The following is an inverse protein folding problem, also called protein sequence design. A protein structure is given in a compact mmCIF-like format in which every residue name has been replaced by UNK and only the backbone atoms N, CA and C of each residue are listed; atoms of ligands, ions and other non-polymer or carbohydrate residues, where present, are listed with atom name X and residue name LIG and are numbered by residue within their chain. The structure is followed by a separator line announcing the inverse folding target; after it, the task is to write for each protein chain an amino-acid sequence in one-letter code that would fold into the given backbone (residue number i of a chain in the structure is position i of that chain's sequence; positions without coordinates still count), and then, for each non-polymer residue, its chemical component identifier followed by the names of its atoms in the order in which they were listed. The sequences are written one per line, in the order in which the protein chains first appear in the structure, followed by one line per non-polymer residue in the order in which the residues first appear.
data_IF_921946870879
#
_entry.id   IF_921946870879
#
_cell.length_a   1.000
_cell.length_b   1.000
_cell.length_c   1.000
_cell.angle_alpha   90.00
_cell.angle_beta   90.00
_cell.angle_gamma   90.00
#
_symmetry.space_group_name_H-M   'P 1'
#
loop_
_entity.id
_entity.type
_entity.pdbx_description
1 polymer ?
#
# COMPACT_ATOMS: atom_id res chain seq x y z
N UNK A 1 11.23 -7.51 0.60
CA UNK A 1 10.92 -8.50 1.43
C UNK A 1 8.97 -9.09 1.64
N UNK A 2 8.74 -10.48 2.05
CA UNK A 2 7.39 -10.86 1.41
C UNK A 2 6.97 -11.07 2.81
N UNK A 3 5.78 -10.72 3.17
CA UNK A 3 4.82 -10.93 3.59
C UNK A 3 3.65 -11.52 3.84
N UNK A 4 3.52 -13.01 4.24
CA UNK A 4 2.35 -13.77 3.80
C UNK A 4 1.28 -13.38 4.64
N UNK A 5 -0.11 -12.99 4.27
CA UNK A 5 -1.50 -13.53 5.33
C UNK A 5 -2.04 -14.35 4.58
N UNK A 6 -2.31 -15.42 5.92
CA UNK A 6 -3.11 -16.52 5.21
C UNK A 6 -4.48 -16.64 6.34
N UNK A 7 -5.45 -17.67 6.33
CA UNK A 7 -6.68 -18.14 7.16
C UNK A 7 -7.10 -17.35 7.22
N UNK A 8 -8.38 -17.39 7.79
CA UNK A 8 -9.71 -16.16 8.10
C UNK A 8 -9.03 -15.43 8.96
N UNK A 9 -9.76 -14.12 9.06
CA UNK A 9 -9.61 -13.03 9.28
C UNK A 9 -10.45 -11.96 9.73
N UNK A 10 -10.87 -11.09 10.95
CA UNK A 10 -11.63 -10.72 11.19
C UNK A 10 -11.19 -9.15 12.02
N UNK A 11 -11.93 -9.05 12.06
CA UNK A 11 -11.48 -7.11 12.72
C UNK A 11 -10.80 -7.24 14.15
N UNK A 12 -10.91 -8.14 15.04
CA UNK A 12 -10.22 -8.24 16.53
C UNK A 12 -8.87 -9.04 15.55
N UNK A 13 -8.98 -10.44 15.27
CA UNK A 13 -7.18 -11.05 14.78
C UNK A 13 -6.42 -10.03 13.60
N UNK A 14 -6.99 -8.89 12.74
CA UNK A 14 -6.33 -8.16 12.04
C UNK A 14 -5.31 -6.98 12.41
N UNK A 15 -6.13 -6.97 13.99
CA UNK A 15 -5.62 -5.41 14.31
C UNK A 15 -3.96 -6.32 15.24
N UNK A 16 -3.76 -7.31 15.89
CA UNK A 16 -2.88 -8.33 16.47
C UNK A 16 -1.84 -8.22 15.18
N UNK A 17 -2.40 -8.35 13.78
CA UNK A 17 -1.37 -8.95 12.61
C UNK A 17 -0.86 -7.33 12.30
N UNK A 18 -1.68 -6.63 12.30
CA UNK A 18 -1.15 -5.06 12.12
C UNK A 18 -0.35 -4.94 12.75
N UNK A 19 -0.23 -4.71 13.92
CA UNK A 19 0.63 -3.83 15.19
C UNK A 19 1.86 -5.18 15.15
N UNK A 20 2.03 -6.39 14.17
CA UNK A 20 3.21 -7.37 13.79
C UNK A 20 4.03 -6.69 12.65
N UNK A 21 3.11 -6.21 11.79
CA UNK A 21 3.59 -5.94 10.56
C UNK A 21 4.06 -4.32 10.86
N UNK A 22 3.87 -3.65 11.31
CA UNK A 22 4.23 -2.42 11.76
C UNK A 22 5.66 -2.55 12.27
N UNK A 23 6.03 -2.96 13.38
CA UNK A 23 6.71 -3.86 14.40
C UNK A 23 8.17 -4.07 13.09
N UNK A 24 8.01 -5.23 11.95
CA UNK A 24 8.37 -5.77 11.01
C UNK A 24 8.52 -4.21 10.04
N UNK A 25 8.25 -3.36 9.49
CA UNK A 25 7.97 -2.39 8.62
C UNK A 25 9.26 -1.23 9.78
N UNK A 26 9.08 -1.12 10.74
CA UNK A 26 9.70 -0.04 11.51
C UNK A 26 11.40 0.04 11.03
N UNK A 27 11.61 -1.19 10.97
CA UNK A 27 13.23 -1.75 10.63
C UNK A 27 13.53 -1.56 8.93
N UNK A 28 12.38 -1.93 8.31
CA UNK A 28 12.53 -2.02 6.54
C UNK A 28 11.99 -0.96 6.12
N UNK A 29 13.28 -0.47 5.50
CA UNK A 29 12.98 0.54 4.23
C UNK A 29 12.90 -0.07 2.96
N UNK A 30 13.43 -1.02 2.55
CA UNK A 30 13.31 -1.69 0.91
C UNK A 30 11.47 -2.12 0.27
N UNK A 31 11.66 -2.86 -0.51
CA UNK A 31 10.71 -3.02 -0.88
C UNK A 31 10.01 -3.77 -0.27
N UNK A 32 8.40 -4.26 -0.20
CA UNK A 32 8.35 -5.62 0.20
C UNK A 32 6.79 -5.94 -0.33
N UNK A 33 6.22 -7.37 -0.20
CA UNK A 33 5.02 -7.37 -0.89
C UNK A 33 4.56 -7.91 0.07
N UNK A 34 3.15 -7.50 0.42
CA UNK A 34 1.60 -7.87 0.70
C UNK A 34 1.17 -9.13 -0.23
N UNK A 35 0.86 -10.63 0.39
CA UNK A 35 0.70 -11.26 -0.25
C UNK A 35 -0.66 -11.84 0.50
N UNK A 36 -1.51 -11.67 -0.40
CA UNK A 36 -2.72 -11.73 0.71
C UNK A 36 -3.85 -12.62 -0.05
N UNK A 37 -3.26 -13.39 -0.99
CA UNK A 37 -3.90 -14.24 -1.89
C UNK A 37 -4.56 -15.56 -0.98
N UNK A 38 -4.00 -15.66 0.41
CA UNK A 38 -4.26 -16.69 0.99
C UNK A 38 -5.30 -16.66 2.38
N UNK A 39 -6.02 -15.32 2.03
CA UNK A 39 -7.17 -15.25 3.25
C UNK A 39 -8.15 -15.72 2.68
N UNK A 40 -8.96 -16.66 3.80
CA UNK A 40 -10.17 -17.51 3.25
C UNK A 40 -11.08 -16.83 2.94
N UNK A 41 -11.38 -15.78 3.93
CA UNK A 41 -12.55 -15.09 3.59
C UNK A 41 -13.04 -14.17 2.49
N UNK A 42 -13.46 -13.80 1.63
CA UNK A 42 -13.97 -13.08 0.19
C UNK A 42 -14.12 -11.68 0.58
N UNK A 43 -14.95 -11.57 2.31
CA UNK A 43 -15.15 -10.21 2.58
C UNK A 43 -14.19 -9.19 3.54
N UNK A 44 -12.86 -10.11 3.32
CA UNK A 44 -12.04 -9.23 4.26
C UNK A 44 -11.13 -7.89 3.55
N UNK A 45 -11.83 -7.44 2.40
CA UNK A 45 -11.45 -6.04 2.11
C UNK A 45 -12.54 -5.35 2.67
N UNK A 46 -13.61 -6.21 2.98
CA UNK A 46 -15.13 -5.04 3.89
C UNK A 46 -14.58 -5.14 5.29
N UNK A 47 -13.59 -5.59 5.60
CA UNK A 47 -13.22 -5.09 7.59
C UNK A 47 -12.21 -4.14 7.65
N UNK A 48 -13.36 -3.12 8.67
CA UNK A 48 -12.70 -1.88 8.67
C UNK A 48 -11.13 -1.46 9.10
N UNK A 49 -10.71 -2.81 10.31
CA UNK A 49 -9.61 -3.47 10.27
C UNK A 49 -8.31 -3.75 9.68
N UNK A 50 -9.14 -4.56 8.66
CA UNK A 50 -8.13 -4.87 7.36
C UNK A 50 -7.70 -3.48 6.42
N UNK A 51 -8.61 -2.61 6.23
CA UNK A 51 -8.49 -1.72 5.56
C UNK A 51 -7.38 -0.71 6.41
N UNK A 52 -7.50 -0.69 7.44
CA UNK A 52 -6.83 0.50 8.32
C UNK A 52 -5.23 -0.34 8.33
N UNK A 53 -5.22 -1.81 8.51
CA UNK A 53 -3.61 -2.34 8.56
C UNK A 53 -2.95 -2.28 7.08
N UNK A 54 -3.40 -1.96 6.34
CA UNK A 54 -3.44 -2.06 4.41
C UNK A 54 -2.87 -0.48 4.37
N UNK A 55 -3.65 0.20 5.57
CA UNK A 55 -3.29 1.82 5.09
C UNK A 55 -2.10 2.44 5.88
N UNK A 56 -1.92 1.67 7.18
CA UNK A 56 -0.89 2.54 8.25
C UNK A 56 0.20 1.31 8.06
N UNK A 57 0.31 0.27 6.95
CA UNK A 57 1.48 -0.13 6.32
C UNK A 57 2.01 0.53 5.12
N UNK A 58 1.15 0.96 4.21
CA UNK A 58 1.93 1.86 3.19
C UNK A 58 2.32 3.27 4.02
N UNK A 59 1.89 3.87 4.76
CA UNK A 59 2.05 5.19 5.26
C UNK A 59 3.42 4.67 5.90
N UNK A 60 4.09 3.59 6.42
CA UNK A 60 5.27 3.18 7.46
C UNK A 60 6.28 3.15 6.37
N UNK A 61 5.91 2.52 4.92
CA UNK A 61 7.03 2.42 4.35
C UNK A 61 5.85 2.39 2.82
N UNK A 62 6.26 3.13 1.97
CA UNK A 62 5.52 3.67 0.81
C UNK A 62 5.96 2.57 -0.03
N UNK A 63 7.23 1.53 -0.30
CA UNK A 63 7.53 0.53 -0.68
C UNK A 63 6.64 -0.60 -0.84
N UNK A 64 5.43 -0.26 -0.84
CA UNK A 64 4.63 -1.61 -0.81
C UNK A 64 3.80 -2.10 -2.11
N UNK A 65 3.91 -3.44 -2.46
CA UNK A 65 3.15 -3.90 -3.52
C UNK A 65 2.16 -4.72 -3.22
N UNK A 66 1.06 -4.72 -3.08
CA UNK A 66 0.15 -5.28 -2.97
C UNK A 66 -0.22 -6.55 -3.91
N UNK A 67 -0.07 -7.71 -3.45
CA UNK A 67 -0.45 -9.09 -4.05
C UNK A 67 -1.65 -9.88 -3.75
N UNK A 68 -2.64 -9.64 -5.05
CA UNK A 68 -4.04 -10.13 -4.55
C UNK A 68 -4.56 -10.44 -5.92
N UNK A 69 -5.65 -11.36 -6.00
CA UNK A 69 -6.05 -11.90 -7.33
C UNK A 69 -7.63 -10.87 -6.71
N UNK A 70 -7.77 -10.86 -5.55
CA UNK A 70 -9.71 -10.89 -5.25
C UNK A 70 -9.72 -9.31 -5.86
N UNK A 71 -10.75 -9.35 -7.39
CA UNK A 71 -11.44 -8.34 -7.74
C UNK A 71 -11.93 -7.49 -6.75
N UNK A 72 -12.71 -7.67 -5.41
CA UNK A 72 -13.18 -6.95 -4.55
C UNK A 72 -12.33 -5.93 -3.54
N UNK A 73 -10.75 -6.55 -3.71
CA UNK A 73 -9.95 -5.62 -3.25
C UNK A 73 -9.06 -4.63 -4.43
N UNK A 74 -9.29 -5.05 -5.40
CA UNK A 74 -9.03 -4.31 -6.19
C UNK A 74 -10.14 -2.70 -6.31
N UNK A 75 -11.49 -3.05 -6.58
CA UNK A 75 -12.13 -2.14 -6.45
C UNK A 75 -12.27 -1.16 -5.36
N UNK A 76 -11.83 -1.65 -4.44
CA UNK A 76 -11.44 -0.86 -2.85
C UNK A 76 -10.70 -0.20 -3.28
N UNK A 77 -9.07 -0.35 -3.52
CA UNK A 77 -8.15 0.21 -4.22
C UNK A 77 -8.51 1.27 -4.73
N UNK A 78 -8.91 0.70 -6.01
CA UNK A 78 -9.14 1.93 -7.12
C UNK A 78 -10.09 3.13 -6.85
N UNK A 79 -11.35 3.23 -5.75
CA UNK A 79 -12.00 3.99 -5.34
C UNK A 79 -11.33 5.27 -4.08
N UNK A 80 -10.18 4.41 -3.42
CA UNK A 80 -9.21 5.34 -2.64
C UNK A 80 -8.28 5.85 -3.06
N UNK A 81 -8.43 7.25 -2.38
CA UNK A 81 -7.22 8.04 -2.88
C UNK A 81 -6.06 7.82 -2.19
N UNK A 82 -6.18 7.33 -0.69
CA UNK A 82 -5.14 6.86 0.14
C UNK A 82 -3.94 5.31 -0.78
N UNK A 83 -4.58 4.87 -1.82
CA UNK A 83 -3.61 4.05 -2.69
C UNK A 83 -3.06 4.89 -3.94
N UNK A 84 -2.96 6.30 -3.94
CA UNK A 84 -2.15 7.21 -5.42
C UNK A 84 -0.86 6.71 -5.03
N UNK A 85 -0.36 5.67 -5.39
CA UNK A 85 1.27 5.25 -5.69
C UNK A 85 1.28 4.06 -5.06
N UNK A 86 0.62 3.22 -4.69
CA UNK A 86 0.15 1.83 -4.16
C UNK A 86 0.07 0.84 -5.27
N UNK A 87 1.10 0.19 -5.34
CA UNK A 87 0.71 -1.01 -6.69
C UNK A 87 0.38 -2.35 -6.32
N UNK A 88 -0.78 -2.92 -6.51
CA UNK A 88 -1.57 -4.01 -6.87
C UNK A 88 -1.21 -5.19 -8.25
N UNK A 89 -0.68 -5.69 -7.61
CA UNK A 89 -0.10 -6.60 -8.74
C UNK A 89 -1.30 -8.29 -8.32
N UNK A 90 -1.84 -9.02 -9.80
CA UNK A 90 -3.00 -9.49 -9.90
C UNK A 90 -2.45 -10.87 -9.89
N UNK A 91 -1.13 -11.59 -10.21
CA UNK A 91 -0.77 -12.00 -10.80
C UNK A 91 0.93 -12.50 -10.86
N UNK A 92 1.90 -13.58 -10.95
CA UNK A 92 3.28 -13.22 -10.88
C UNK A 92 3.98 -12.79 -11.98
N UNK A 93 3.31 -12.61 -12.81
CA UNK A 93 3.59 -11.51 -13.84
C UNK A 93 3.72 -10.03 -14.01
N UNK A 94 2.72 -9.72 -13.42
CA UNK A 94 2.27 -8.15 -12.93
C UNK A 94 3.16 -7.72 -11.96
N UNK A 95 3.66 -9.03 -10.89
CA UNK A 95 4.57 -8.49 -9.73
C UNK A 95 5.69 -8.34 -10.09
N UNK A 96 5.86 -9.47 -10.94
CA UNK A 96 7.77 -9.29 -11.82
C UNK A 96 8.03 -8.25 -12.47
N UNK A 97 7.16 -7.39 -13.22
CA UNK A 97 6.87 -5.96 -13.90
C UNK A 97 7.01 -4.94 -12.99
N UNK A 98 5.88 -5.32 -11.62
CA UNK A 98 6.06 -3.55 -11.06
C UNK A 98 7.23 -4.36 -10.12
N UNK A 99 8.10 -5.21 -9.73
CA UNK A 99 9.20 -4.83 -9.15
C UNK A 99 10.38 -4.62 -9.94
N UNK A 100 10.39 -4.30 -10.98
CA UNK A 100 11.53 -4.38 -11.95
C UNK A 100 11.41 -2.66 -12.36
N UNK A 101 9.98 -1.88 -12.43
CA UNK A 101 10.09 -0.74 -12.41
C UNK A 101 10.28 -0.08 -10.93
N UNK A 102 9.92 -0.73 -9.89
CA UNK A 102 10.26 0.24 -8.68
C UNK A 102 11.66 -0.08 -8.45
N UNK A 103 12.49 -1.28 -8.92
CA UNK A 103 13.99 -1.89 -8.65
C UNK A 103 14.63 -0.62 -9.83
N UNK A 104 14.14 -0.08 -10.84
CA UNK A 104 14.64 0.93 -11.37
C UNK A 104 14.39 2.15 -10.89
N UNK A 105 12.87 2.68 -10.99
CA UNK A 105 12.97 3.61 -9.66
C UNK A 105 13.90 4.35 -8.74
N UNK A 106 13.77 3.50 -7.57
CA UNK A 106 14.94 3.41 -6.89
C UNK A 106 16.39 3.43 -6.69
N UNK A 107 16.85 3.02 -8.00
CA UNK A 107 18.32 3.12 -8.62
C UNK A 107 18.34 4.73 -9.15
N UNK A 108 16.69 4.97 -9.92
CA UNK A 108 17.69 6.58 -10.24
C UNK A 108 17.19 7.48 -9.52
N UNK A 109 16.09 7.59 -8.01
CA UNK A 109 16.42 8.49 -6.68
C UNK A 109 17.75 7.92 -5.70
N UNK A 110 18.44 7.11 -5.90
CA UNK A 110 19.78 6.63 -5.66
C UNK A 110 20.80 7.01 -6.17
N UNK A 111 20.11 7.55 -7.53
CA UNK A 111 21.39 9.21 -8.45
C UNK A 111 20.82 10.32 -8.29
N UNK A 112 19.63 10.08 -8.04
CA UNK A 112 19.36 11.28 -7.97
C UNK A 112 19.71 12.23 -6.52
N UNK A 113 20.57 13.56 -6.67
CA UNK A 113 21.11 14.73 -5.79
C UNK A 113 19.74 15.12 -4.91
N UNK A 114 20.11 14.67 -3.29
CA UNK A 114 19.38 15.29 -2.30
C UNK A 114 18.91 16.60 -2.52
N UNK A 115 17.93 17.13 -3.44
CA UNK A 115 16.73 17.88 -2.73
C UNK A 115 15.63 17.48 -2.42
N UNK A 116 15.32 18.00 -1.35
CA UNK A 116 14.24 17.90 -0.53
C UNK A 116 12.59 18.18 -1.28
N UNK A 117 11.72 17.31 -1.56
CA UNK A 117 10.34 17.62 -2.43
C UNK A 117 9.64 18.86 -1.31
N UNK A 118 9.78 20.03 -1.92
CA UNK A 118 8.94 21.34 -1.37
C UNK A 118 7.53 20.62 -1.53
N UNK A 119 6.78 20.56 -0.96
CA UNK A 119 4.96 20.41 -1.40
C UNK A 119 4.59 22.20 -0.53
N UNK A 120 4.83 23.07 -1.81
CA UNK A 120 4.03 24.18 -1.38
C UNK A 120 2.57 23.87 -1.96
N UNK A 121 1.28 23.38 -1.09
CA UNK A 121 0.14 23.18 -1.00
C UNK A 121 -0.07 24.87 -1.29
N UNK A 122 -0.77 25.18 -3.35
CA UNK A 122 -1.23 26.10 -3.39
C UNK A 122 -3.13 26.37 -3.00
N UNK A 123 -3.35 26.37 -2.13
CA UNK A 123 -4.76 26.60 -2.23
C UNK A 123 -5.38 27.91 -2.41
N UNK A 124 -5.21 28.11 -3.72
CA UNK A 124 -5.50 29.27 -4.66
C UNK A 124 -6.83 29.15 -5.08
N UNK A 125 -7.67 27.87 -5.14
CA UNK A 125 -8.93 27.76 -6.02
C UNK A 125 -9.70 27.37 -4.79
N UNK A 126 -10.35 28.29 -3.18
CA UNK A 126 -11.84 28.68 -3.28
C UNK A 126 -11.80 29.62 -2.35
N UNK A 127 -12.13 30.64 -2.78
CA UNK A 127 -13.21 31.73 -2.47
C UNK A 127 -13.34 32.47 -3.74
N UNK A 128 -14.49 31.84 -4.43
CA UNK A 128 -15.05 33.23 -4.98
C UNK A 128 -16.28 33.66 -4.55
N UNK A 129 -16.18 34.37 -3.42
CA UNK A 129 -17.16 34.99 -2.68
C UNK A 129 -17.94 36.13 -3.94
N UNK A 130 -19.45 35.65 -4.06
CA UNK A 130 -19.94 36.35 -4.98
C UNK A 130 -19.97 37.77 -4.27
N UNK A 131 -20.43 38.92 -5.63
CA UNK A 131 -21.38 39.95 -5.69
C UNK A 131 -22.39 40.08 -6.33
#
# INVERSE_FOLDING_TARGET
MWIKLSGVVDNRSIMNVRDVILSILDDFSGIYILDLNRIENEEFPNLTNFRKMIADSIRINQNCILLSESKRLELWIENYAIFNGTYLAKNSEELNHLLNHKIEEDRFLVNASSEEPDIRLHLDYLIQDGT
#
